data_IF_080174366933
#
_entry.id   IF_080174366933
#
_cell.length_a   1.000
_cell.length_b   1.000
_cell.length_c   1.000
_cell.angle_alpha   90.00
_cell.angle_beta   90.00
_cell.angle_gamma   90.00
#
_symmetry.space_group_name_H-M   'P 1'
#
loop_
_entity.id
_entity.type
_entity.pdbx_description
1 polymer ?
#
# COMPACT_ATOMS: atom_id res chain seq x y z
N UNK A 1 -1.44 58.05 -34.07
CA UNK A 1 -0.60 57.48 -32.52
C UNK A 1 -0.84 56.05 -32.63
N UNK A 2 -0.36 55.06 -33.19
CA UNK A 2 1.25 54.84 -33.38
C UNK A 2 0.86 54.20 -31.99
N UNK A 3 1.56 53.01 -31.70
CA UNK A 3 2.51 51.33 -32.75
C UNK A 3 2.31 50.37 -32.32
N UNK A 4 1.77 49.67 -32.70
CA UNK A 4 2.35 47.70 -33.04
C UNK A 4 3.30 47.32 -32.70
N UNK A 5 3.24 45.98 -32.34
CA UNK A 5 4.06 45.08 -32.43
C UNK A 5 3.80 43.78 -32.34
N UNK A 6 3.10 42.95 -32.87
CA UNK A 6 3.17 41.45 -33.40
C UNK A 6 4.65 41.45 -33.78
N UNK A 7 5.12 39.98 -33.60
CA UNK A 7 6.10 39.42 -34.32
C UNK A 7 5.76 37.72 -34.31
N UNK A 8 5.95 37.39 -35.15
CA UNK A 8 6.15 35.65 -35.68
C UNK A 8 7.26 35.01 -36.09
N UNK A 9 8.08 34.68 -36.05
CA UNK A 9 9.05 33.06 -36.64
C UNK A 9 10.32 33.87 -37.46
N UNK A 10 11.00 33.45 -38.10
CA UNK A 10 10.89 31.75 -38.48
C UNK A 10 12.31 31.17 -37.85
N UNK A 11 12.48 29.89 -37.57
CA UNK A 11 13.51 29.35 -37.51
C UNK A 11 15.03 29.24 -38.54
N UNK A 12 16.61 28.86 -37.31
CA UNK A 12 16.92 28.01 -38.25
C UNK A 12 18.38 27.88 -37.24
N UNK A 13 18.87 26.59 -37.72
CA UNK A 13 20.17 25.77 -36.48
C UNK A 13 21.26 26.42 -36.95
N UNK A 14 22.13 26.00 -35.93
CA UNK A 14 23.31 25.44 -35.82
C UNK A 14 23.76 25.17 -34.46
N UNK A 15 24.53 23.84 -34.84
CA UNK A 15 25.21 23.12 -33.83
C UNK A 15 26.46 23.80 -32.73
N UNK A 16 25.98 23.46 -31.43
CA UNK A 16 27.70 22.92 -30.78
C UNK A 16 27.16 22.63 -29.33
N UNK A 17 27.30 22.11 -28.63
CA UNK A 17 27.99 20.77 -28.23
C UNK A 17 28.43 20.43 -26.14
N UNK A 18 27.97 19.44 -26.44
CA UNK A 18 28.12 18.56 -25.24
C UNK A 18 28.28 18.98 -24.05
N UNK A 19 27.37 18.68 -22.93
CA UNK A 19 28.04 18.37 -21.04
C UNK A 19 27.42 17.15 -20.98
N UNK A 20 27.63 16.04 -20.94
CA UNK A 20 27.07 14.91 -19.92
C UNK A 20 27.50 14.99 -18.52
N UNK A 21 26.16 15.04 -17.99
CA UNK A 21 26.31 15.32 -16.40
C UNK A 21 26.52 13.75 -16.10
N UNK A 22 28.21 13.11 -15.21
CA UNK A 22 28.67 12.23 -14.67
C UNK A 22 27.97 11.96 -13.54
N UNK A 23 26.66 11.13 -13.14
CA UNK A 23 26.82 10.83 -11.94
C UNK A 23 27.85 9.81 -11.81
N UNK A 24 28.59 9.87 -11.05
CA UNK A 24 29.50 8.90 -10.75
C UNK A 24 28.86 7.68 -9.51
N UNK A 25 28.08 6.72 -9.40
CA UNK A 25 28.63 5.73 -8.63
C UNK A 25 29.64 5.39 -8.18
N UNK A 26 30.00 5.21 -6.87
CA UNK A 26 30.73 4.18 -6.53
C UNK A 26 30.30 3.00 -5.90
N UNK A 27 30.26 1.77 -7.04
CA UNK A 27 30.48 0.50 -6.51
C UNK A 27 31.80 -0.07 -5.71
N UNK A 28 31.55 0.08 -4.50
CA UNK A 28 32.68 -1.66 -3.48
C UNK A 28 32.80 -1.41 -2.30
N UNK A 29 32.07 -2.70 -2.02
CA UNK A 29 31.59 -3.72 -1.08
C UNK A 29 33.42 -4.04 -0.47
N UNK A 30 33.42 -2.88 0.99
CA UNK A 30 34.90 -3.51 1.72
C UNK A 30 34.06 -3.42 3.22
N UNK A 31 34.19 -5.14 3.07
CA UNK A 31 33.96 -5.87 4.53
C UNK A 31 35.46 -5.37 5.42
N UNK A 32 35.13 -5.01 6.32
CA UNK A 32 36.42 -4.45 7.37
C UNK A 32 36.16 -4.95 8.75
N UNK A 33 36.75 -5.84 9.26
CA UNK A 33 36.52 -6.30 10.75
C UNK A 33 37.01 -5.03 11.37
N UNK A 34 36.68 -4.36 12.47
CA UNK A 34 36.95 -3.42 13.69
C UNK A 34 36.50 -4.41 15.18
N UNK A 35 36.17 -4.79 15.17
CA UNK A 35 35.35 -5.62 16.02
C UNK A 35 35.93 -6.72 16.97
N UNK A 36 37.56 -6.60 17.07
CA UNK A 36 38.08 -7.88 18.16
C UNK A 36 39.61 -7.56 18.55
N UNK A 37 39.67 -6.23 18.08
CA UNK A 37 41.19 -5.48 18.79
C UNK A 37 40.94 -5.24 19.99
N UNK A 38 40.13 -3.92 20.39
CA UNK A 38 39.68 -2.96 21.17
C UNK A 38 39.24 -3.61 22.23
N UNK A 39 38.61 -4.94 22.67
CA UNK A 39 38.23 -5.90 23.72
C UNK A 39 39.21 -6.54 24.79
N UNK A 40 40.21 -7.03 23.87
CA UNK A 40 41.37 -7.60 24.36
C UNK A 40 42.08 -6.83 25.29
N UNK A 41 42.21 -5.38 24.95
CA UNK A 41 43.20 -4.54 25.89
C UNK A 41 42.27 -3.87 27.54
N UNK A 42 41.07 -3.84 26.93
CA UNK A 42 40.53 -3.43 28.02
C UNK A 42 40.32 -4.64 29.37
N UNK A 43 39.93 -5.89 28.83
CA UNK A 43 40.61 -7.04 30.05
C UNK A 43 41.85 -6.97 30.09
N UNK A 44 43.09 -6.73 29.89
CA UNK A 44 43.86 -7.05 30.22
C UNK A 44 44.51 -5.67 31.66
N UNK A 45 43.90 -4.92 31.26
CA UNK A 45 43.86 -3.49 32.07
C UNK A 45 43.49 -3.89 33.77
N UNK A 46 41.83 -4.44 33.28
CA UNK A 46 40.54 -4.59 34.53
C UNK A 46 41.75 -5.84 35.56
N UNK A 47 42.31 -6.91 34.80
CA UNK A 47 43.08 -7.61 35.62
C UNK A 47 44.17 -7.24 36.32
N UNK A 48 44.79 -6.46 35.96
CA UNK A 48 46.24 -6.06 36.31
C UNK A 48 45.75 -4.42 37.62
N UNK A 49 44.40 -4.23 37.43
CA UNK A 49 43.74 -3.27 38.76
C UNK A 49 43.22 -4.22 39.89
N UNK A 50 42.91 -5.28 39.39
CA UNK A 50 41.88 -6.54 40.39
C UNK A 50 43.51 -7.23 41.48
N UNK A 51 44.13 -6.74 40.96
CA UNK A 51 45.43 -7.60 41.72
C UNK A 51 46.30 -7.09 42.78
N UNK A 52 46.54 -5.07 42.65
CA UNK A 52 47.08 -4.90 43.25
C UNK A 52 46.37 -4.16 44.59
N UNK A 53 44.87 -4.59 44.88
CA UNK A 53 44.17 -4.15 46.02
C UNK A 53 43.52 -5.00 47.58
N UNK A 54 44.51 -5.77 47.48
CA UNK A 54 44.95 -7.03 48.69
C UNK A 54 46.00 -6.49 49.44
N UNK A 55 46.09 -5.54 50.11
CA UNK A 55 46.55 -5.50 51.74
C UNK A 55 46.85 -4.05 52.30
N UNK A 56 46.27 -3.94 53.59
CA UNK A 56 46.60 -3.26 54.54
C UNK A 56 45.97 -2.05 54.50
N UNK A 57 44.39 -1.83 54.96
CA UNK A 57 44.05 -1.01 56.15
C UNK A 57 44.33 0.29 57.06
N UNK A 58 43.94 1.44 57.80
CA UNK A 58 43.18 2.29 58.00
C UNK A 58 43.97 3.42 58.20
N UNK A 59 43.89 4.64 57.84
CA UNK A 59 43.57 5.83 58.44
C UNK A 59 42.95 7.08 58.27
N UNK A 60 42.84 7.82 59.10
CA UNK A 60 41.69 9.42 59.05
C UNK A 60 41.32 10.25 58.34
N UNK A 61 40.47 10.66 58.07
CA UNK A 61 39.78 12.02 58.23
C UNK A 61 40.10 13.00 56.94
N UNK A 62 39.37 13.11 56.13
CA UNK A 62 38.45 14.40 56.16
C UNK A 62 36.63 13.62 55.21
N UNK A 63 35.62 14.24 56.05
CA UNK A 63 34.56 14.84 55.11
C UNK A 63 34.71 15.76 54.11
N UNK A 64 34.40 15.46 53.05
CA UNK A 64 34.06 15.87 51.64
C UNK A 64 32.64 15.16 51.40
N UNK A 65 31.72 16.41 51.61
CA UNK A 65 30.41 15.70 51.22
C UNK A 65 30.08 16.27 49.57
N UNK A 66 30.82 15.13 48.54
CA UNK A 66 30.54 15.36 47.12
C UNK A 66 28.99 15.39 46.97
N UNK A 67 28.36 15.80 46.82
CA UNK A 67 26.69 16.07 46.32
C UNK A 67 27.37 14.93 44.71
N UNK A 68 27.23 13.83 44.90
CA UNK A 68 27.13 12.71 43.74
C UNK A 68 25.57 13.37 42.82
N UNK A 69 25.85 14.12 41.75
CA UNK A 69 24.62 14.20 40.59
C UNK A 69 25.11 13.02 40.26
N UNK A 70 23.82 11.96 40.70
CA UNK A 70 23.59 10.94 39.70
C UNK A 70 23.97 10.73 38.18
N UNK A 71 24.61 9.88 37.45
CA UNK A 71 24.98 9.99 36.45
C UNK A 71 23.09 10.37 35.56
N UNK A 72 23.80 11.99 34.68
CA UNK A 72 22.22 12.39 33.94
C UNK A 72 22.05 11.07 33.12
N UNK A 73 20.32 10.98 33.21
CA UNK A 73 19.84 10.14 32.19
C UNK A 73 20.12 9.84 31.35
N UNK A 74 21.46 8.66 30.86
CA UNK A 74 21.57 8.94 29.45
C UNK A 74 20.38 8.99 28.54
N UNK A 75 19.91 9.96 27.80
CA UNK A 75 18.81 10.12 26.91
C UNK A 75 19.49 9.29 25.50
N UNK A 76 19.17 8.06 25.47
CA UNK A 76 18.99 7.23 24.97
C UNK A 76 17.54 7.05 24.55
N UNK A 77 17.28 7.73 23.34
CA UNK A 77 16.45 7.52 22.63
C UNK A 77 16.02 7.67 21.53
N UNK A 78 15.87 7.14 19.95
CA UNK A 78 15.42 7.91 19.05
C UNK A 78 14.61 8.50 19.07
N UNK A 79 13.53 8.40 20.05
CA UNK A 79 12.24 8.75 19.93
C UNK A 79 12.15 10.41 20.32
N UNK A 80 13.69 10.92 21.02
CA UNK A 80 13.10 11.93 21.31
C UNK A 80 13.94 13.38 20.71
N UNK A 81 14.38 12.69 19.56
CA UNK A 81 14.99 13.43 18.48
C UNK A 81 14.04 12.75 16.98
N UNK A 82 13.00 12.29 17.44
CA UNK A 82 11.94 11.87 16.02
C UNK A 82 10.90 13.17 16.09
N UNK A 83 10.28 13.80 15.05
CA UNK A 83 9.62 14.45 14.53
C UNK A 83 7.75 14.03 15.40
N UNK A 84 7.75 15.36 15.98
CA UNK A 84 6.19 14.46 16.91
C UNK A 84 4.92 14.03 16.02
N UNK A 85 5.22 14.51 14.78
CA UNK A 85 4.37 13.69 13.55
C UNK A 85 4.81 12.06 13.22
N UNK A 86 5.48 11.97 13.32
CA UNK A 86 6.13 10.53 13.62
C UNK A 86 5.64 9.43 14.52
N UNK A 87 5.54 10.25 16.02
CA UNK A 87 5.21 9.75 16.89
C UNK A 87 4.13 8.81 17.39
N UNK A 88 3.12 9.47 16.46
CA UNK A 88 1.79 9.22 16.28
C UNK A 88 2.03 7.57 15.07
N UNK A 89 2.12 6.58 15.27
CA UNK A 89 1.94 5.09 14.22
C UNK A 89 1.08 5.32 13.15
N UNK A 90 1.06 5.73 12.18
CA UNK A 90 0.30 5.58 11.13
C UNK A 90 0.07 4.04 11.02
N UNK A 91 -0.84 3.79 11.31
CA UNK A 91 -1.38 2.59 10.96
C UNK A 91 -2.40 2.94 9.80
N UNK A 92 -2.73 1.39 8.42
CA UNK A 92 -3.32 1.53 7.64
C UNK A 92 -4.87 1.39 7.77
N UNK A 93 -5.91 2.19 7.45
CA UNK A 93 -7.23 2.56 7.93
C UNK A 93 -7.70 0.97 7.15
N UNK A 94 -9.12 0.27 7.30
CA UNK A 94 -9.76 0.01 6.45
C UNK A 94 -11.08 0.64 5.76
N UNK A 95 -11.19 0.40 4.22
CA UNK A 95 -11.44 1.17 3.17
C UNK A 95 -13.10 1.73 3.68
N UNK A 96 -14.17 0.50 4.55
CA UNK A 96 -15.34 0.84 4.57
C UNK A 96 -15.04 1.56 5.93
N UNK A 97 -15.76 2.66 5.82
CA UNK A 97 -15.59 3.67 6.99
C UNK A 97 -16.70 2.92 8.48
N UNK A 98 -17.46 1.91 8.35
CA UNK A 98 -17.94 2.07 8.88
C UNK A 98 -17.38 0.37 10.06
N UNK A 99 -16.56 0.11 9.37
CA UNK A 99 -15.12 -1.17 9.93
C UNK A 99 -14.80 0.13 11.34
N UNK A 100 -14.13 0.94 11.24
CA UNK A 100 -13.60 1.57 12.51
C UNK A 100 -14.83 1.62 14.12
N UNK A 101 -15.70 1.54 13.73
CA UNK A 101 -16.55 1.95 14.33
C UNK A 101 -17.55 0.81 15.28
N UNK A 102 -17.16 -0.06 14.45
CA UNK A 102 -18.39 -1.73 14.24
C UNK A 102 -17.51 -3.02 14.68
N UNK A 103 -17.49 -3.70 15.87
CA UNK A 103 -17.14 -4.91 15.50
C UNK A 103 -17.49 -5.81 14.76
N UNK A 104 -17.02 -6.66 13.80
CA UNK A 104 -18.13 -7.60 13.08
C UNK A 104 -17.58 -8.65 13.97
N UNK A 105 -18.95 -9.52 13.22
CA UNK A 105 -19.41 -10.87 14.06
C UNK A 105 -19.91 -11.40 12.54
N UNK A 106 -19.34 -12.58 12.64
CA UNK A 106 -19.89 -13.28 11.26
C UNK A 106 -21.01 -13.40 10.53
N UNK A 107 -22.29 -12.95 11.41
CA UNK A 107 -23.56 -12.86 11.15
C UNK A 107 -23.38 -11.64 10.55
N UNK A 108 -23.01 -10.54 10.81
CA UNK A 108 -23.14 -9.02 10.53
C UNK A 108 -22.18 -8.85 8.90
N UNK A 109 -21.11 -9.77 8.16
CA UNK A 109 -20.68 -9.97 7.41
C UNK A 109 -21.41 -10.91 6.39
N UNK A 110 -22.03 -11.51 6.82
CA UNK A 110 -22.96 -12.49 5.85
C UNK A 110 -23.94 -11.63 5.47
N UNK A 111 -24.69 -10.56 6.37
CA UNK A 111 -25.64 -9.74 5.55
C UNK A 111 -25.62 -8.61 5.10
N UNK A 112 -24.28 -8.21 4.70
CA UNK A 112 -23.29 -7.32 3.93
C UNK A 112 -24.15 -7.64 2.53
N UNK A 113 -25.00 -6.37 1.76
CA UNK A 113 -25.19 -6.74 0.35
C UNK A 113 -23.80 -6.27 -0.23
N UNK A 114 -23.42 -7.07 -0.60
CA UNK A 114 -22.26 -7.39 -1.68
C UNK A 114 -22.79 -7.10 -3.07
N UNK A 115 -24.11 -7.27 -3.33
CA UNK A 115 -25.00 -7.45 -4.88
C UNK A 115 -23.61 -8.65 -5.84
N UNK A 116 -23.78 -9.58 -5.09
CA UNK A 116 -22.95 -10.59 -5.68
C UNK A 116 -23.18 -10.86 -7.19
N UNK A 117 -24.49 -10.86 -7.89
CA UNK A 117 -24.92 -10.61 -9.44
C UNK A 117 -24.63 -9.69 -9.81
N UNK A 118 -24.32 -8.44 -9.55
CA UNK A 118 -23.95 -7.15 -10.44
C UNK A 118 -22.73 -6.95 -11.06
N UNK A 119 -23.51 -7.07 -12.22
CA UNK A 119 -22.50 -6.76 -14.13
C UNK A 119 -22.66 -5.46 -14.54
N UNK A 120 -21.79 -4.71 -14.94
CA UNK A 120 -21.93 -3.65 -15.20
C UNK A 120 -22.24 -3.92 -17.05
N UNK A 121 -23.06 -3.67 -17.99
CA UNK A 121 -23.03 -4.06 -18.89
C UNK A 121 -22.14 -3.69 -19.84
N UNK A 122 -21.42 -3.41 -20.80
CA UNK A 122 -20.44 -2.72 -21.46
C UNK A 122 -21.74 -2.03 -22.68
N UNK A 123 -21.17 -0.69 -22.31
CA UNK A 123 -22.16 0.18 -23.15
C UNK A 123 -21.25 0.53 -24.63
N UNK A 124 -20.04 1.28 -24.19
CA UNK A 124 -19.15 2.04 -25.77
C UNK A 124 -17.92 1.09 -25.59
N UNK A 125 -17.39 1.37 -26.93
CA UNK A 125 -16.53 0.21 -27.31
C UNK A 125 -15.60 -0.02 -26.72
N UNK A 126 -14.58 0.85 -25.82
CA UNK A 126 -13.97 0.89 -25.09
C UNK A 126 -13.77 -0.12 -23.51
N UNK A 127 -15.42 0.12 -23.34
CA UNK A 127 -16.09 -1.09 -21.99
C UNK A 127 -16.22 -2.69 -22.48
N UNK A 128 -16.54 -2.48 -24.11
CA UNK A 128 -16.50 -3.89 -24.52
C UNK A 128 -14.78 -4.58 -24.27
N UNK A 129 -14.01 -3.64 -25.12
CA UNK A 129 -12.53 -4.36 -25.06
C UNK A 129 -12.01 -3.98 -23.56
N UNK A 130 -12.46 -2.93 -22.54
CA UNK A 130 -12.12 -3.72 -20.79
C UNK A 130 -12.44 -5.05 -20.77
N UNK A 131 -14.04 -5.29 -20.70
CA UNK A 131 -14.45 -6.57 -20.58
C UNK A 131 -13.78 -7.67 -20.95
N UNK A 132 -13.60 -7.44 -22.28
CA UNK A 132 -12.73 -8.77 -23.54
C UNK A 132 -11.43 -8.82 -22.62
N UNK A 133 -10.42 -7.58 -22.27
CA UNK A 133 -9.36 -8.12 -21.55
C UNK A 133 -9.03 -8.61 -20.51
N UNK A 134 -10.25 -8.47 -19.55
CA UNK A 134 -10.68 -9.09 -18.10
C UNK A 134 -10.76 -10.69 -18.42
N UNK A 135 -11.72 -10.41 -19.23
CA UNK A 135 -11.93 -12.53 -19.64
C UNK A 135 -11.16 -12.77 -20.08
N UNK A 136 -10.57 -12.56 -20.74
CA UNK A 136 -9.16 -13.33 -21.52
C UNK A 136 -8.07 -13.26 -20.40
N UNK A 137 -7.76 -11.97 -19.45
CA UNK A 137 -6.47 -12.56 -18.57
C UNK A 137 -7.19 -13.53 -17.68
N UNK A 138 -7.97 -13.32 -17.17
CA UNK A 138 -8.84 -14.89 -16.43
C UNK A 138 -8.49 -16.43 -16.78
N UNK A 139 -8.66 -16.44 -17.84
CA UNK A 139 -8.47 -17.79 -18.66
C UNK A 139 -6.91 -18.40 -18.53
N UNK A 140 -5.86 -17.78 -18.52
CA UNK A 140 -4.65 -18.62 -18.14
C UNK A 140 -4.47 -18.41 -16.71
N UNK A 141 -5.29 -17.61 -15.66
CA UNK A 141 -4.81 -17.53 -14.50
C UNK A 141 -5.60 -18.88 -13.90
N UNK A 142 -6.95 -18.88 -14.26
CA UNK A 142 -7.52 -19.96 -14.08
C UNK A 142 -7.05 -21.69 -14.27
N UNK A 143 -6.42 -21.72 -15.23
CA UNK A 143 -5.34 -22.79 -15.84
C UNK A 143 -4.56 -23.06 -14.78
N UNK A 144 -3.32 -22.01 -14.53
CA UNK A 144 -2.56 -22.09 -14.00
C UNK A 144 -2.42 -22.62 -12.43
N UNK A 145 -3.76 -21.56 -11.76
CA UNK A 145 -3.92 -22.20 -10.05
C UNK A 145 -5.46 -22.93 -9.72
N UNK A 146 -5.48 -23.30 -11.10
CA UNK A 146 -6.59 -24.63 -10.94
C UNK A 146 -7.18 -24.37 -9.38
N UNK A 147 -7.36 -25.25 -8.66
CA UNK A 147 -7.80 -25.10 -6.97
C UNK A 147 -7.20 -24.57 -6.05
N UNK A 148 -5.74 -24.02 -6.42
CA UNK A 148 -4.66 -23.20 -4.77
C UNK A 148 -5.42 -22.17 -4.85
N UNK A 149 -6.47 -21.78 -4.04
CA UNK A 149 -7.10 -20.68 -4.03
C UNK A 149 -6.16 -19.55 -3.08
N UNK A 150 -5.86 -20.07 -2.38
CA UNK A 150 -4.78 -19.41 -1.63
C UNK A 150 -3.52 -19.13 -2.08
N UNK A 151 -3.02 -19.39 -3.43
CA UNK A 151 -1.87 -18.59 -3.80
C UNK A 151 -1.97 -18.18 -5.10
N UNK A 152 -3.41 -18.35 -5.32
CA UNK A 152 -4.16 -17.21 -6.59
C UNK A 152 -4.47 -16.30 -5.87
N UNK A 153 -5.26 -15.97 -4.55
CA UNK A 153 -4.98 -14.60 -3.90
C UNK A 153 -4.12 -14.21 -3.90
N UNK A 154 -2.87 -14.45 -2.98
CA UNK A 154 -1.31 -13.74 -3.30
C UNK A 154 -1.14 -13.59 -4.19
N UNK A 155 -1.16 -13.91 -5.35
CA UNK A 155 -0.95 -13.42 -7.17
C UNK A 155 -1.75 -12.33 -7.17
N UNK A 156 -2.92 -12.15 -6.91
CA UNK A 156 -3.83 -11.47 -7.25
C UNK A 156 -4.04 -10.37 -6.63
N UNK A 157 -3.82 -10.06 -5.19
CA UNK A 157 -3.69 -9.16 -4.50
C UNK A 157 -2.35 -8.37 -5.20
N UNK A 158 -1.35 -8.77 -4.82
CA UNK A 158 -0.18 -7.73 -5.71
C UNK A 158 -0.26 -7.22 -7.23
N UNK A 159 -1.07 -7.86 -8.04
CA UNK A 159 -1.73 -7.07 -8.99
C UNK A 159 -3.06 -6.10 -9.14
N UNK A 160 -3.78 -6.32 -8.10
CA UNK A 160 -4.88 -5.64 -7.81
C UNK A 160 -4.64 -4.41 -6.88
N UNK A 161 -3.13 -3.95 -5.93
CA UNK A 161 -2.42 -2.87 -5.17
C UNK A 161 -1.88 -2.16 -6.39
N UNK A 162 -1.76 -2.54 -7.73
CA UNK A 162 -1.32 -1.37 -8.51
C UNK A 162 -2.15 -0.27 -9.33
N UNK A 163 -3.51 -1.11 -9.85
CA UNK A 163 -3.95 0.12 -10.72
C UNK A 163 -4.44 1.81 -9.44
N UNK A 164 -4.97 1.33 -8.38
CA UNK A 164 -4.99 2.82 -7.12
C UNK A 164 -4.01 3.21 -7.59
N UNK A 165 -2.52 2.86 -7.19
CA UNK A 165 -1.24 3.20 -6.69
C UNK A 165 -1.01 4.44 -8.17
N UNK A 166 -1.01 3.30 -9.19
CA UNK A 166 -1.14 3.96 -10.48
C UNK A 166 -1.56 5.44 -11.18
N UNK A 167 -2.86 5.04 -10.57
CA UNK A 167 -3.72 5.79 -10.96
C UNK A 167 -3.84 7.30 -9.93
N UNK A 168 -3.77 7.31 -9.02
CA UNK A 168 -3.09 7.99 -7.69
C UNK A 168 -1.85 9.18 -7.99
N UNK A 169 -0.77 8.22 -8.61
CA UNK A 169 0.40 8.61 -9.36
C UNK A 169 0.25 9.86 -10.69
N UNK A 170 -0.44 9.45 -11.28
CA UNK A 170 -0.70 10.20 -12.48
C UNK A 170 -1.70 11.52 -12.34
N UNK A 171 -2.95 11.13 -11.51
CA UNK A 171 -3.42 12.20 -11.14
C UNK A 171 -2.72 13.44 -10.58
N UNK A 172 -2.15 13.15 -9.57
CA UNK A 172 -1.32 13.87 -8.72
C UNK A 172 -0.23 14.87 -9.55
N UNK A 173 0.58 14.11 -10.43
CA UNK A 173 1.34 14.60 -10.94
C UNK A 173 0.90 15.44 -12.10
N UNK A 174 -0.64 15.09 -13.08
CA UNK A 174 -1.46 16.45 -13.63
C UNK A 174 -2.29 17.25 -13.27
N UNK A 175 -2.49 17.06 -11.64
CA UNK A 175 -2.57 18.28 -10.73
C UNK A 175 -1.70 19.27 -10.50
N UNK A 176 -0.68 18.62 -10.34
CA UNK A 176 0.85 19.50 -9.94
C UNK A 176 0.98 20.13 -11.52
N UNK A 177 0.89 19.94 -12.46
CA UNK A 177 1.13 20.35 -14.06
C UNK A 177 0.14 21.24 -14.25
N UNK A 178 -1.16 20.74 -13.73
CA UNK A 178 -1.95 21.70 -14.13
C UNK A 178 -2.51 23.01 -12.92
N UNK A 179 -1.92 22.66 -12.18
CA UNK A 179 -1.85 23.52 -10.42
C UNK A 179 -3.24 23.71 -10.40
N UNK A 180 -3.68 22.31 -10.43
CA UNK A 180 -5.41 22.68 -10.35
C UNK A 180 -5.66 21.81 -8.84
N UNK A 181 -6.67 21.32 -8.66
CA UNK A 181 -7.24 20.49 -7.47
C UNK A 181 -7.32 19.02 -8.26
N UNK A 182 -7.50 18.04 -7.45
CA UNK A 182 -7.93 16.38 -8.34
C UNK A 182 -9.19 16.58 -7.72
N UNK A 183 -9.79 16.96 -7.00
CA UNK A 183 -11.64 16.77 -6.58
C UNK A 183 -11.74 15.18 -5.98
N UNK A 184 -10.60 14.71 -4.92
CA UNK A 184 -10.25 13.91 -3.93
C UNK A 184 -9.88 12.61 -4.37
N UNK A 185 -9.59 12.42 -5.67
CA UNK A 185 -9.14 10.89 -6.02
C UNK A 185 -7.92 10.23 -5.50
N UNK A 186 -7.24 11.69 -5.72
CA UNK A 186 -5.96 11.12 -5.36
C UNK A 186 -5.84 9.83 -4.21
N UNK A 187 -6.52 10.58 -2.49
CA UNK A 187 -6.63 10.24 -1.65
C UNK A 187 -7.02 8.78 -1.56
N UNK A 188 -8.52 8.76 -2.33
CA UNK A 188 -9.20 7.99 -2.45
C UNK A 188 -8.64 6.55 -2.87
N UNK A 189 -7.91 6.87 -3.83
CA UNK A 189 -7.04 5.86 -5.07
C UNK A 189 -5.59 4.90 -4.26
N UNK A 190 -4.74 5.95 -3.47
CA UNK A 190 -4.25 5.59 -2.05
C UNK A 190 -4.70 4.95 -1.38
N UNK A 191 -5.70 4.72 -1.29
CA UNK A 191 -6.40 4.35 -0.36
C UNK A 191 -7.11 2.93 -0.10
N UNK A 192 -7.58 2.83 -1.57
CA UNK A 192 -7.84 1.60 -2.48
C UNK A 192 -6.04 0.65 -2.67
N UNK A 193 -5.66 1.26 -2.99
CA UNK A 193 -4.21 0.38 -2.96
C UNK A 193 -3.29 0.21 -1.97
N UNK A 194 -3.65 0.58 -0.87
CA UNK A 194 -3.25 0.04 0.33
C UNK A 194 -4.14 -0.74 1.17
N UNK A 195 -5.52 -1.02 0.95
CA UNK A 195 -6.33 -1.73 0.83
C UNK A 195 -6.35 -3.29 0.52
N UNK A 196 -5.75 -3.26 -0.43
CA UNK A 196 -5.26 -4.47 -1.87
C UNK A 196 -4.28 -4.93 -0.87
N UNK A 197 -3.14 -4.35 -0.66
CA UNK A 197 -2.02 -4.45 0.03
C UNK A 197 -2.44 -5.27 1.40
N UNK A 198 -3.05 -4.86 2.14
CA UNK A 198 -3.54 -5.35 3.37
C UNK A 198 -4.22 -6.42 2.96
N UNK A 199 -5.13 -6.99 2.17
CA UNK A 199 -5.24 -8.28 1.88
C UNK A 199 -3.88 -9.12 1.34
N UNK A 200 -3.40 -8.58 0.57
CA UNK A 200 -1.98 -9.34 0.58
C UNK A 200 -1.10 -9.93 1.38
N UNK A 201 -0.99 -8.82 2.54
CA UNK A 201 -0.20 -9.00 3.79
C UNK A 201 -1.19 -9.76 4.90
N UNK A 202 -2.21 -9.85 4.51
CA UNK A 202 -3.10 -10.72 5.81
C UNK A 202 -3.06 -12.30 4.66
N UNK A 203 -3.20 -12.55 3.74
CA UNK A 203 -2.99 -13.66 2.91
C UNK A 203 -1.79 -14.55 3.20
N UNK A 204 -0.27 -13.75 3.45
CA UNK A 204 0.94 -13.97 3.42
C UNK A 204 1.11 -14.53 5.22
N UNK A 205 -0.12 -14.63 5.84
CA UNK A 205 0.25 -15.39 6.96
C UNK A 205 -0.44 -16.16 7.05
N UNK A 206 -1.49 -16.73 5.99
CA UNK A 206 -1.92 -18.29 5.79
C UNK A 206 -1.34 -18.71 5.15
N UNK A 207 -0.51 -18.36 3.91
CA UNK A 207 0.23 -19.12 2.65
C UNK A 207 1.71 -18.44 2.29
N UNK A 208 2.71 -18.68 2.56
CA UNK A 208 3.78 -18.00 2.23
C UNK A 208 4.26 -18.21 0.28
N UNK A 209 4.28 -17.38 -0.62
CA UNK A 209 4.42 -18.07 -1.76
C UNK A 209 6.04 -18.48 -1.87
N UNK A 210 6.69 -19.53 -2.68
CA UNK A 210 8.03 -20.13 -2.91
C UNK A 210 8.70 -19.33 -3.77
N UNK A 211 10.01 -19.54 -3.80
CA UNK A 211 10.98 -18.31 -4.54
C UNK A 211 10.82 -17.96 -6.44
N UNK A 212 10.03 -19.05 -6.65
CA UNK A 212 9.83 -19.37 -8.41
C UNK A 212 8.48 -18.61 -8.08
N UNK A 213 7.85 -18.93 -7.14
CA UNK A 213 6.35 -18.00 -7.34
C UNK A 213 6.18 -16.50 -7.33
N UNK A 214 7.54 -16.19 -6.38
CA UNK A 214 7.76 -14.46 -5.44
C UNK A 214 8.25 -13.94 -6.94
N UNK A 215 9.46 -14.69 -7.70
CA UNK A 215 9.69 -14.37 -9.23
C UNK A 215 8.34 -14.37 -10.14
N UNK A 216 8.10 -15.29 -9.89
CA UNK A 216 6.88 -14.92 -11.28
C UNK A 216 5.71 -13.97 -10.84
N UNK A 217 5.58 -13.49 -9.48
CA UNK A 217 4.45 -12.37 -9.19
C UNK A 217 5.44 -11.03 -9.80
N UNK A 218 6.39 -11.17 -9.43
CA UNK A 218 6.85 -10.05 -9.72
C UNK A 218 7.46 -9.66 -11.06
N UNK A 219 7.82 -10.39 -11.91
CA UNK A 219 7.30 -10.68 -13.47
C UNK A 219 6.12 -10.06 -13.91
N UNK A 220 5.22 -10.74 -13.50
CA UNK A 220 3.68 -10.03 -14.09
C UNK A 220 3.37 -8.57 -13.42
N UNK A 221 3.57 -8.46 -12.17
CA UNK A 221 3.12 -7.20 -11.28
C UNK A 221 4.27 -6.48 -12.31
N UNK A 222 5.29 -6.11 -12.93
CA UNK A 222 6.17 -5.55 -13.58
C UNK A 222 5.72 -5.38 -15.01
N UNK A 223 4.81 -6.05 -15.76
CA UNK A 223 4.42 -6.26 -17.22
C UNK A 223 2.97 -5.64 -16.97
N UNK A 224 2.13 -5.64 -15.51
CA UNK A 224 1.17 -5.18 -15.62
C UNK A 224 1.26 -3.59 -15.14
N UNK A 225 1.99 -3.56 -14.22
CA UNK A 225 2.68 -1.99 -14.27
C UNK A 225 2.28 -1.06 -15.20
N UNK A 226 3.50 -1.36 -16.03
CA UNK A 226 3.81 -0.80 -17.36
C UNK A 226 2.64 -0.77 -18.38
N UNK A 227 2.08 -1.98 -18.56
CA UNK A 227 0.85 -1.85 -19.61
C UNK A 227 0.16 -1.26 -18.78
N UNK A 228 -0.98 -1.47 -17.70
CA UNK A 228 -1.77 -0.25 -17.00
C UNK A 228 -1.57 0.98 -16.72
N UNK A 229 -0.38 1.19 -16.90
CA UNK A 229 0.29 2.88 -16.32
C UNK A 229 0.18 3.57 -18.12
N UNK A 230 0.39 3.18 -19.38
CA UNK A 230 -0.02 2.86 -20.26
C UNK A 230 -1.38 3.00 -20.59
N UNK A 231 -2.06 2.41 -20.28
CA UNK A 231 -3.52 2.86 -20.43
C UNK A 231 -4.31 3.98 -19.52
N UNK A 232 -3.78 3.69 -18.78
CA UNK A 232 -4.16 5.41 -17.59
C UNK A 232 -3.50 6.30 -18.17
N UNK A 233 -2.64 6.20 -18.67
CA UNK A 233 -2.11 7.46 -19.28
C UNK A 233 -3.08 8.22 -20.29
N UNK A 234 -3.35 6.92 -21.66
CA UNK A 234 -4.24 6.97 -23.03
C UNK A 234 -5.50 7.41 -23.09
N UNK A 235 -6.63 6.44 -21.57
CA UNK A 235 -7.45 6.39 -21.35
C UNK A 235 -7.59 6.23 -19.64
N UNK A 236 -7.44 6.85 -19.34
CA UNK A 236 -8.17 6.52 -17.46
C UNK A 236 -9.49 6.25 -17.58
N UNK A 237 -10.56 6.69 -18.00
CA UNK A 237 -12.44 6.06 -17.90
C UNK A 237 -11.54 4.34 -18.47
N UNK A 238 -11.23 4.05 -19.01
CA UNK A 238 -11.32 2.53 -20.07
C UNK A 238 -9.94 1.86 -18.80
N UNK A 239 -9.68 2.07 -18.12
CA UNK A 239 -8.62 1.88 -17.16
C UNK A 239 -9.23 1.87 -15.75
N UNK A 240 -10.45 2.77 -15.32
CA UNK A 240 -10.76 2.22 -14.40
C UNK A 240 -12.45 1.34 -14.57
N UNK A 241 -13.03 1.32 -15.87
CA UNK A 241 -13.71 0.16 -16.07
C UNK A 241 -12.94 -0.98 -16.42
N UNK A 242 -11.60 -1.21 -16.49
CA UNK A 242 -10.96 -2.48 -16.48
C UNK A 242 -10.95 -2.60 -14.90
N UNK A 243 -10.73 -1.90 -14.44
CA UNK A 243 -10.58 -2.29 -12.53
C UNK A 243 -12.02 -2.96 -12.26
N UNK A 244 -12.77 -1.81 -12.15
CA UNK A 244 -14.24 -2.35 -11.87
C UNK A 244 -14.53 -3.73 -12.66
N UNK A 245 -14.34 -4.41 -13.77
CA UNK A 245 -14.17 -5.76 -14.00
C UNK A 245 -13.52 -7.13 -13.34
N UNK A 246 -12.53 -6.44 -13.19
CA UNK A 246 -11.60 -7.03 -12.26
C UNK A 246 -11.86 -7.84 -11.30
N UNK A 247 -12.74 -6.89 -10.30
CA UNK A 247 -13.54 -6.53 -9.38
C UNK A 247 -14.66 -7.33 -9.52
N UNK A 248 -15.26 -7.25 -10.10
CA UNK A 248 -16.65 -8.51 -10.20
C UNK A 248 -15.47 -9.76 -10.39
N UNK A 249 -14.78 -10.20 -11.29
CA UNK A 249 -14.20 -11.32 -10.73
C UNK A 249 -13.35 -11.96 -9.49
N UNK A 250 -13.19 -10.77 -8.81
CA UNK A 250 -12.82 -10.91 -7.44
C UNK A 250 -14.07 -11.16 -6.37
N UNK A 251 -15.05 -10.59 -6.47
CA UNK A 251 -15.83 -10.99 -5.54
C UNK A 251 -16.60 -12.31 -5.96
N UNK A 252 -16.58 -12.52 -7.60
CA UNK A 252 -16.72 -14.12 -7.59
C UNK A 252 -15.71 -14.94 -7.23
N UNK A 253 -14.92 -14.74 -7.10
CA UNK A 253 -13.41 -15.55 -6.61
C UNK A 253 -13.52 -15.95 -5.01
N UNK A 254 -14.24 -14.92 -4.46
CA UNK A 254 -14.20 -14.89 -3.05
C UNK A 254 -15.28 -15.82 -2.44
N UNK A 255 -16.29 -15.68 -3.60
CA UNK A 255 -17.88 -16.03 -3.45
C UNK A 255 -17.42 -17.64 -3.57
N UNK A 256 -16.88 -18.18 -4.49
CA UNK A 256 -15.98 -19.41 -4.48
C UNK A 256 -14.93 -20.24 -3.53
N UNK A 257 -14.39 -19.22 -2.98
CA UNK A 257 -13.83 -19.39 -1.77
C UNK A 257 -14.43 -19.67 -0.49
N UNK A 258 -15.51 -18.77 -0.33
CA UNK A 258 -16.20 -19.26 1.00
C UNK A 258 -17.12 -20.89 1.04
N UNK A 259 -17.64 -20.94 -0.64
CA UNK A 259 -18.24 -22.64 -0.68
C UNK A 259 -17.22 -23.50 -0.75
N UNK A 260 -15.89 -23.22 -0.82
CA UNK A 260 -14.94 -24.45 -0.52
C UNK A 260 -15.22 -24.52 0.95
N UNK A 261 -14.52 -23.15 1.53
CA UNK A 261 -14.64 -23.36 3.22
C UNK A 261 -15.93 -24.46 3.64
N UNK A 262 -16.82 -23.50 3.19
CA UNK A 262 -18.09 -23.94 3.52
C UNK A 262 -18.39 -25.89 3.37
N UNK A 263 -17.77 -25.97 2.43
CA UNK A 263 -18.03 -27.62 1.80
C UNK A 263 -17.05 -28.08 2.06
N UNK A 264 -15.75 -27.85 3.14
CA UNK A 264 -15.24 -28.38 3.96
C UNK A 264 -13.90 -28.34 2.96
N UNK A 265 -13.73 -28.26 1.92
CA UNK A 265 -12.48 -28.54 1.21
C UNK A 265 -11.13 -27.87 1.79
N UNK A 266 -12.06 -26.71 2.41
CA UNK A 266 -10.60 -25.52 2.49
C UNK A 266 -10.71 -25.75 4.68
N UNK A 267 -9.83 -25.59 5.17
CA UNK A 267 -9.49 -26.01 6.32
C UNK A 267 -10.14 -24.40 6.88
N UNK A 268 -10.99 -24.34 8.02
CA UNK A 268 -11.36 -22.81 8.14
C UNK A 268 -10.47 -22.44 9.88
N UNK A 269 -9.57 -21.95 9.51
CA UNK A 269 -8.42 -22.01 10.72
C UNK A 269 -9.13 -20.39 11.14
N UNK A 270 -8.45 -20.09 12.60
CA UNK A 270 -8.74 -18.75 13.43
C UNK A 270 -7.81 -18.02 12.03
N UNK A 271 -8.46 -16.87 12.13
CA UNK A 271 -8.35 -15.50 11.55
C UNK A 271 -6.77 -15.02 12.02
N UNK A 272 -5.73 -14.64 11.20
CA UNK A 272 -4.22 -13.80 11.15
C UNK A 272 -5.16 -12.24 12.33
N UNK A 273 -3.80 -12.31 13.66
CA UNK A 273 -4.35 -11.05 14.44
C UNK A 273 -4.12 -9.83 12.93
N UNK A 274 -3.33 -9.47 12.08
CA UNK A 274 -3.49 -8.75 10.96
C UNK A 274 -5.01 -7.79 10.97
N UNK A 275 -5.91 -9.56 10.19
CA UNK A 275 -6.58 -9.37 9.86
C UNK A 275 -7.82 -8.61 10.97
N UNK A 276 -7.69 -9.28 12.19
CA UNK A 276 -8.78 -8.92 13.16
C UNK A 276 -8.59 -7.64 13.65
N UNK A 277 -7.44 -7.20 13.91
CA UNK A 277 -6.70 -5.50 13.77
C UNK A 277 -7.28 -5.06 12.71
N UNK A 278 -7.68 -5.25 11.15
CA UNK A 278 -7.61 -4.39 10.13
C UNK A 278 -9.03 -4.19 9.77
N UNK A 279 -9.98 -5.10 10.08
CA UNK A 279 -11.22 -5.23 9.62
C UNK A 279 -12.56 -5.11 11.10
N UNK A 280 -11.39 -4.97 12.26
CA UNK A 280 -12.13 -5.04 13.57
C UNK A 280 -12.74 -5.86 13.60
N UNK A 281 -12.29 -7.65 13.09
CA UNK A 281 -12.94 -8.59 13.48
C UNK A 281 -13.51 -8.87 15.04
N UNK A 282 -14.38 -9.99 15.28
CA UNK A 282 -14.37 -10.52 16.56
C UNK A 282 -12.67 -11.33 16.92
N UNK A 283 -12.32 -11.61 17.95
CA UNK A 283 -11.62 -12.29 18.23
C UNK A 283 -11.56 -13.92 17.96
N UNK A 284 -12.27 -14.50 18.02
CA UNK A 284 -12.94 -15.62 17.74
C UNK A 284 -12.95 -15.72 15.87
N UNK A 285 -12.91 -14.54 15.32
CA UNK A 285 -13.38 -14.98 13.86
C UNK A 285 -11.69 -15.73 12.96
N UNK A 286 -12.88 -16.77 11.85
CA UNK A 286 -12.08 -16.86 11.02
C UNK A 286 -12.23 -17.02 9.97
N UNK A 287 -11.25 -17.83 9.11
CA UNK A 287 -10.29 -17.76 7.90
C UNK A 287 -11.55 -17.18 6.72
N UNK A 288 -13.12 -17.98 7.20
CA UNK A 288 -14.06 -17.55 6.44
C UNK A 288 -14.52 -15.97 6.43
N UNK A 289 -14.47 -15.36 7.62
CA UNK A 289 -14.66 -14.04 8.44
C UNK A 289 -13.78 -13.16 7.66
N UNK A 290 -12.67 -13.23 7.07
CA UNK A 290 -12.13 -12.59 6.41
C UNK A 290 -12.25 -12.72 5.74
N UNK A 291 -12.23 -13.54 4.35
CA UNK A 291 -12.68 -13.94 3.17
C UNK A 291 -14.35 -12.73 3.18
N UNK A 292 -15.32 -13.09 3.39
CA UNK A 292 -15.85 -12.30 3.84
C UNK A 292 -16.08 -10.62 3.44
N UNK A 293 -14.71 -10.45 4.77
CA UNK A 293 -14.78 -8.50 4.88
C UNK A 293 -14.00 -8.52 3.68
N UNK A 294 -12.72 -9.62 3.15
CA UNK A 294 -12.01 -8.88 1.75
C UNK A 294 -13.18 -8.85 0.51
N UNK A 295 -13.74 -9.91 0.51
CA UNK A 295 -15.06 -9.73 -1.05
C UNK A 295 -15.61 -8.47 -0.50
N UNK A 296 -16.45 -7.79 0.44
CA UNK A 296 -17.02 -6.77 0.87
C UNK A 296 -15.86 -5.67 0.02
N UNK A 297 -15.02 -5.34 0.66
CA UNK A 297 -14.05 -4.32 0.21
C UNK A 297 -14.03 -4.37 -1.23
N UNK A 298 -13.85 -5.90 -1.89
CA UNK A 298 -14.05 -5.92 -3.42
C UNK A 298 -14.84 -5.41 -4.01
N UNK A 299 -16.50 -5.58 -3.60
CA UNK A 299 -17.65 -4.94 -4.35
C UNK A 299 -17.63 -3.80 -3.93
N UNK A 300 -17.10 -2.82 -2.96
CA UNK A 300 -16.76 -1.32 -2.89
C UNK A 300 -15.94 -1.21 -4.08
N UNK A 301 -14.89 -1.37 -4.45
CA UNK A 301 -13.69 -1.77 -5.23
C UNK A 301 -14.23 -1.30 -6.99
N UNK A 302 -15.05 -2.23 -7.21
CA UNK A 302 -15.80 -2.41 -7.97
C UNK A 302 -16.47 -1.56 -8.49
N UNK A 303 -17.65 -0.87 -7.59
CA UNK A 303 -18.56 0.00 -7.66
C UNK A 303 -17.92 0.90 -7.65
N UNK A 304 -16.90 1.39 -7.04
CA UNK A 304 -16.16 2.75 -7.15
C UNK A 304 -15.56 3.36 -8.81
N UNK A 305 -14.73 1.87 -9.23
CA UNK A 305 -14.35 2.18 -10.02
C UNK A 305 -15.06 2.18 -11.46
N UNK A 306 -16.09 1.39 -11.27
CA UNK A 306 -17.13 1.88 -12.35
C UNK A 306 -17.95 2.99 -12.83
N UNK A 307 -18.06 3.48 -11.16
CA UNK A 307 -18.55 4.65 -10.99
C UNK A 307 -17.49 6.18 -11.45
N UNK A 308 -16.18 5.81 -11.20
CA UNK A 308 -15.27 6.60 -11.75
C UNK A 308 -15.13 6.64 -13.06
N UNK A 309 -15.24 5.54 -13.70
CA UNK A 309 -15.22 5.81 -15.33
C UNK A 309 -16.77 6.27 -16.10
N UNK A 310 -17.86 6.34 -15.07
CA UNK A 310 -18.92 7.02 -15.73
C UNK A 310 -18.94 8.74 -15.09
N UNK A 311 -17.94 8.45 -14.41
CA UNK A 311 -17.60 10.07 -14.18
C UNK A 311 -16.84 11.10 -15.06
N UNK A 312 -15.41 10.46 -15.30
CA UNK A 312 -14.73 10.63 -16.62
C UNK A 312 -15.71 10.77 -17.69
N UNK A 313 -16.45 9.87 -17.90
CA UNK A 313 -17.62 10.10 -19.31
C UNK A 313 -18.28 11.58 -19.12
N UNK A 314 -19.04 11.52 -17.98
CA UNK A 314 -19.65 12.60 -17.60
C UNK A 314 -18.84 13.79 -17.62
N UNK A 315 -18.25 14.10 -17.28
CA UNK A 315 -16.84 15.27 -17.29
C UNK A 315 -16.63 16.03 -15.91
N UNK A 316 -17.34 14.81 -14.79
CA UNK A 316 -17.76 15.11 -13.52
C UNK A 316 -16.31 14.85 -12.80
N UNK A 317 -15.33 15.18 -13.05
CA UNK A 317 -14.01 14.55 -12.28
C UNK A 317 -13.48 15.24 -10.75
N UNK A 318 -14.50 15.99 -10.27
CA UNK A 318 -14.69 16.04 -8.80
C UNK A 318 -15.37 15.29 -7.71
N UNK A 319 -15.15 14.16 -6.61
CA UNK A 319 -15.77 13.52 -5.73
C UNK A 319 -16.75 14.40 -4.89
N UNK A 320 -16.59 15.64 -4.91
CA UNK A 320 -17.37 17.18 -4.18
C UNK A 320 -18.58 17.61 -4.86
N UNK A 321 -18.04 17.57 -6.13
CA UNK A 321 -19.49 18.14 -7.13
C UNK A 321 -21.16 17.47 -6.63
N UNK A 322 -21.30 16.14 -6.30
CA UNK A 322 -22.61 15.70 -5.63
C UNK A 322 -22.73 15.82 -4.29
N UNK A 323 -21.99 16.15 -3.54
CA UNK A 323 -21.77 16.09 -2.07
C UNK A 323 -22.21 17.39 -1.39
N UNK A 324 -23.24 18.18 -2.42
CA UNK A 324 -24.11 19.48 -1.39
C UNK A 324 -24.57 19.36 -0.43
N UNK A 325 -25.21 18.03 -0.25
CA UNK A 325 -25.78 17.99 0.94
C UNK A 325 -25.51 16.75 2.07
N UNK A 326 -24.24 16.76 2.11
CA UNK A 326 -23.45 15.55 3.18
C UNK A 326 -23.44 16.83 4.43
N UNK A 327 -23.49 16.44 5.84
CA UNK A 327 -23.15 16.85 7.11
C UNK A 327 -21.72 17.36 6.64
N UNK A 328 -21.03 16.85 6.54
CA UNK A 328 -19.40 16.82 6.63
C UNK A 328 -19.08 17.67 5.35
N UNK A 329 -18.81 18.64 5.32
CA UNK A 329 -18.81 19.36 3.96
C UNK A 329 -16.67 19.54 4.20
N UNK A 330 -16.63 19.27 2.82
CA UNK A 330 -14.85 19.29 2.74
C UNK A 330 -14.05 20.44 3.32
N UNK A 331 -13.09 20.59 4.03
CA UNK A 331 -12.60 21.59 4.72
C UNK A 331 -11.78 22.14 4.08
N UNK A 332 -11.23 21.93 2.56
CA UNK A 332 -10.99 22.58 1.70
C UNK A 332 -11.87 22.78 0.64
N UNK A 333 -11.71 24.19 -0.08
CA UNK A 333 -13.14 24.55 -1.34
C UNK A 333 -12.37 24.28 -2.54
N UNK A 334 -13.20 23.21 -3.10
CA UNK A 334 -12.54 22.66 -4.60
C UNK A 334 -12.63 23.72 -5.61
#
# INVERSE_FOLDING_TARGET
MTLLLQYRSPALLHKTAYMPATILLPTSIQTRAFGIKTTLKVQEHIAKMIKNDKNDKPDSRKHVEMQISGPEPVKDTILDTMPLELRVPMSPQPMRSETMDHKWKTKDLEQLDIGESKHRIPDLISDKIAFWAVKNARKPTDIFFRNKYLHRSVMLEVVAAVPGMVGAMIRHIKSLQGMRHDGGWIGHLLHEAENERMHLMTWMEVGKPVLWERALIATVQTGFFAVFSLLYMVSPRTAHRVVGYLEEEAVTSYTHFIKEIDAGRIENVKAPDIAIAYWNLDENATLRDVVLAVRADEALHRDTNHHFSDRIHAGRESLFEDMEYTKDKPHIKY
#
